data_IF_400324352597
#
_entry.id   IF_400324352597
#
_cell.length_a   1.000
_cell.length_b   1.000
_cell.length_c   1.000
_cell.angle_alpha   90.00
_cell.angle_beta   90.00
_cell.angle_gamma   90.00
#
_symmetry.space_group_name_H-M   'P 1'
#
loop_
_entity.id
_entity.type
_entity.pdbx_description
1 polymer ?
#
# COMPACT_ATOMS: atom_id res chain seq x y z
N UNK A 1 19.52 -14.01 18.83
CA UNK A 1 19.04 -13.17 20.03
C UNK A 1 18.72 -11.70 19.31
N UNK A 2 19.25 -10.91 18.61
CA UNK A 2 18.83 -10.12 17.66
C UNK A 2 17.25 -9.51 17.66
N UNK A 3 16.39 -9.89 16.85
CA UNK A 3 15.57 -9.84 16.34
C UNK A 3 14.31 -10.30 17.78
N UNK A 4 14.42 -11.03 18.65
CA UNK A 4 14.03 -11.43 20.10
C UNK A 4 14.04 -10.18 21.25
N UNK A 5 14.92 -9.03 20.51
CA UNK A 5 15.46 -8.32 21.86
C UNK A 5 15.05 -7.11 21.07
N UNK A 6 15.04 -6.88 19.42
CA UNK A 6 14.36 -5.51 19.31
C UNK A 6 13.01 -5.30 19.75
N UNK A 7 13.16 -3.80 19.78
CA UNK A 7 12.03 -2.53 20.08
C UNK A 7 11.01 -3.01 18.72
N UNK A 8 11.81 -2.93 17.61
CA UNK A 8 10.73 -2.68 16.35
C UNK A 8 10.00 -4.14 16.22
N UNK A 9 10.32 -5.04 16.47
CA UNK A 9 10.00 -6.30 16.94
C UNK A 9 8.32 -6.44 17.87
N UNK A 10 8.73 -5.49 18.87
CA UNK A 10 7.73 -5.59 20.18
C UNK A 10 6.82 -4.89 19.73
N UNK A 11 7.22 -3.95 19.13
CA UNK A 11 5.98 -2.54 18.55
C UNK A 11 4.76 -3.66 17.51
N UNK A 12 5.41 -4.04 16.12
CA UNK A 12 4.80 -5.29 15.72
C UNK A 12 4.22 -6.38 16.11
N UNK A 13 4.55 -6.71 16.79
CA UNK A 13 4.01 -7.97 18.18
C UNK A 13 2.65 -7.64 18.44
N UNK A 14 2.87 -6.29 19.17
CA UNK A 14 1.62 -5.14 20.20
C UNK A 14 0.71 -4.74 19.01
N UNK A 15 1.38 -3.86 18.27
CA UNK A 15 0.28 -3.65 17.08
C UNK A 15 0.02 -3.53 15.76
N UNK A 16 0.94 -5.01 15.33
CA UNK A 16 0.56 -5.41 14.29
C UNK A 16 1.60 -4.17 13.37
N UNK A 17 0.63 -4.19 12.15
CA UNK A 17 0.96 -2.72 10.96
C UNK A 17 0.24 -1.52 11.29
N UNK A 18 -1.05 -1.74 12.03
CA UNK A 18 -1.87 -0.73 12.22
C UNK A 18 -1.29 0.38 12.65
N UNK A 19 -0.86 0.86 13.86
CA UNK A 19 0.14 2.19 14.36
C UNK A 19 0.76 3.26 12.94
N UNK A 20 0.50 2.58 12.17
CA UNK A 20 1.00 3.03 10.97
C UNK A 20 -0.06 4.23 10.86
N UNK A 21 -0.80 4.07 10.78
CA UNK A 21 -2.42 4.85 10.47
C UNK A 21 -2.42 6.15 11.25
N UNK A 22 -2.04 6.15 12.55
CA UNK A 22 -1.60 7.25 13.49
C UNK A 22 -0.36 8.15 13.00
N UNK A 23 0.54 7.28 12.93
CA UNK A 23 1.84 7.94 11.83
C UNK A 23 1.67 9.05 10.56
N UNK A 24 0.79 8.15 9.79
CA UNK A 24 0.19 9.10 8.92
C UNK A 24 -0.47 9.94 8.76
N UNK A 25 -1.10 9.94 9.57
CA UNK A 25 -2.23 10.71 10.49
C UNK A 25 -1.66 12.37 10.57
N UNK A 26 -0.83 12.01 11.63
CA UNK A 26 -0.08 12.92 12.27
C UNK A 26 1.13 13.73 11.32
N UNK A 27 1.83 13.10 10.53
CA UNK A 27 2.71 13.24 9.52
C UNK A 27 1.76 14.36 8.37
N UNK A 28 0.46 13.94 7.95
CA UNK A 28 0.13 14.28 7.11
C UNK A 28 0.18 13.93 5.64
N UNK A 29 0.18 12.50 5.66
CA UNK A 29 0.63 11.69 4.61
C UNK A 29 -0.27 10.20 4.44
N UNK A 30 -1.31 10.78 5.59
CA UNK A 30 -2.89 9.48 5.00
C UNK A 30 -3.86 9.86 3.91
N UNK A 31 -3.72 9.13 2.53
CA UNK A 31 -4.94 9.97 2.06
C UNK A 31 -6.05 9.39 1.86
N UNK A 32 -7.27 10.33 1.59
CA UNK A 32 -8.38 10.74 2.14
C UNK A 32 -9.33 11.08 0.82
N UNK A 33 -10.44 9.92 0.85
CA UNK A 33 -11.48 10.45 -0.03
C UNK A 33 -10.25 10.64 -1.15
N UNK A 34 -9.99 9.69 -1.94
CA UNK A 34 -9.99 9.35 -3.30
C UNK A 34 -8.46 10.26 -3.71
N UNK A 35 -7.35 10.23 -2.28
CA UNK A 35 -6.09 11.24 -2.60
C UNK A 35 -6.55 12.97 -2.52
N UNK A 36 -8.04 13.38 -2.09
CA UNK A 36 -7.99 14.52 -2.21
C UNK A 36 -7.31 15.66 -1.01
N UNK A 37 -7.43 15.01 0.12
CA UNK A 37 -7.10 15.31 1.58
C UNK A 37 -5.55 13.96 1.66
N UNK A 38 -4.98 14.67 2.67
CA UNK A 38 -3.81 14.08 3.43
C UNK A 38 -3.95 13.86 5.06
N UNK A 39 -5.20 13.69 5.57
CA UNK A 39 -5.41 13.45 6.91
C UNK A 39 -6.62 13.16 7.00
N UNK A 40 -7.51 12.12 7.51
CA UNK A 40 -8.38 11.61 7.75
C UNK A 40 -9.15 12.72 9.23
N UNK A 41 -10.71 12.84 9.31
CA UNK A 41 -11.69 13.56 10.24
C UNK A 41 -11.66 12.31 11.34
N UNK A 42 -12.08 11.00 10.82
CA UNK A 42 -12.60 9.97 11.31
C UNK A 42 -11.66 9.45 11.51
N UNK A 43 -10.47 9.59 12.13
CA UNK A 43 -9.11 8.53 12.18
C UNK A 43 -9.50 7.96 13.81
N UNK A 44 -10.78 8.20 14.31
CA UNK A 44 -10.76 7.38 16.38
C UNK A 44 -11.62 6.38 15.94
N UNK A 45 -11.95 6.58 14.67
CA UNK A 45 -13.15 5.10 13.88
C UNK A 45 -12.31 4.41 13.51
N UNK A 46 -10.84 4.71 12.59
CA UNK A 46 -10.14 3.22 12.12
C UNK A 46 -8.50 2.97 12.57
N UNK A 47 -8.11 3.95 13.95
CA UNK A 47 -7.11 3.63 14.01
C UNK A 47 -6.80 2.62 15.36
N UNK A 48 -6.04 2.05 16.04
CA UNK A 48 -5.61 0.81 16.87
C UNK A 48 -6.37 0.62 17.86
N UNK A 49 -6.26 2.43 18.20
CA UNK A 49 -7.50 2.49 19.27
C UNK A 49 -8.96 2.18 19.17
N UNK A 50 -9.45 2.31 17.91
CA UNK A 50 -10.71 1.64 17.28
C UNK A 50 -10.92 0.16 17.58
N UNK A 51 -9.83 -0.88 17.59
CA UNK A 51 -9.94 -1.96 17.63
C UNK A 51 -9.76 -2.53 18.55
N UNK A 52 -8.69 -1.96 19.63
CA UNK A 52 -8.48 -2.29 20.96
C UNK A 52 -9.77 -2.07 22.06
N UNK A 53 -10.40 -0.70 21.80
CA UNK A 53 -11.24 -0.15 22.47
C UNK A 53 -12.77 -1.16 23.05
N UNK A 54 -13.38 -1.41 23.87
CA UNK A 54 -14.63 -1.80 23.87
C UNK A 54 -15.42 -0.71 23.54
N UNK A 55 -16.36 -1.18 22.47
CA UNK A 55 -17.34 -0.07 21.82
C UNK A 55 -18.61 0.00 22.52
N UNK A 56 -19.39 0.72 22.90
CA UNK A 56 -20.84 0.89 23.53
C UNK A 56 -21.39 -0.58 23.85
N UNK A 57 -21.81 -1.23 23.04
CA UNK A 57 -21.58 -2.62 23.45
C UNK A 57 -20.86 -3.68 24.75
N UNK A 58 -20.08 -3.06 24.38
CA UNK A 58 -19.18 -3.80 25.45
C UNK A 58 -17.89 -4.66 24.34
N UNK A 59 -18.34 -4.41 23.02
CA UNK A 59 -17.27 -5.58 22.53
C UNK A 59 -16.01 -4.94 22.11
N UNK A 60 -15.30 -5.76 21.80
CA UNK A 60 -13.91 -5.16 21.23
C UNK A 60 -13.20 -5.62 20.27
N UNK A 61 -13.14 -5.40 19.23
CA UNK A 61 -13.02 -5.65 17.58
C UNK A 61 -11.68 -6.81 17.87
N UNK A 62 -10.70 -6.45 17.88
CA UNK A 62 -9.01 -6.84 18.42
C UNK A 62 -9.67 -8.45 19.31
N UNK A 63 -9.28 -9.18 19.00
CA UNK A 63 -8.87 -10.85 19.65
C UNK A 63 -7.58 -10.91 20.16
N UNK A 64 -7.01 -11.03 18.92
CA UNK A 64 -5.22 -11.37 19.22
C UNK A 64 -4.24 -11.04 18.46
N UNK A 65 -3.19 -11.87 18.48
CA UNK A 65 -2.42 -11.83 17.31
C UNK A 65 -2.31 -13.02 16.82
N UNK A 66 -1.33 -13.23 15.24
CA UNK A 66 -0.63 -14.15 14.97
C UNK A 66 0.53 -14.68 14.43
N UNK A 67 1.09 -14.96 14.46
CA UNK A 67 2.13 -15.73 13.86
C UNK A 67 1.98 -16.34 12.30
N UNK A 68 2.69 -16.32 11.36
CA UNK A 68 3.12 -16.80 10.05
C UNK A 68 4.68 -17.69 10.38
N UNK A 69 4.32 -19.03 9.65
CA UNK A 69 5.23 -20.75 9.62
C UNK A 69 6.81 -19.83 9.97
N UNK A 70 7.04 -20.31 11.45
CA UNK A 70 8.15 -19.92 11.87
C UNK A 70 8.65 -18.72 12.15
N UNK A 71 7.61 -17.70 12.20
CA UNK A 71 8.30 -16.21 12.63
C UNK A 71 7.51 -16.12 14.28
N UNK A 72 8.63 -15.21 14.67
CA UNK A 72 8.99 -14.77 15.86
C UNK A 72 7.97 -13.37 16.91
N UNK A 73 7.94 -12.40 15.37
CA UNK A 73 7.27 -11.55 15.30
C UNK A 73 5.57 -11.23 15.58
N UNK A 74 5.10 -12.55 15.52
CA UNK A 74 3.39 -12.70 15.49
C UNK A 74 2.39 -11.11 15.04
N UNK A 75 2.36 -10.22 13.70
CA UNK A 75 2.06 -9.14 13.50
C UNK A 75 1.05 -9.00 12.60
N UNK A 76 0.24 -10.55 12.53
CA UNK A 76 -1.08 -11.00 12.31
C UNK A 76 -2.14 -10.67 13.02
N UNK A 77 -3.02 -9.83 12.53
CA UNK A 77 -4.22 -9.65 13.72
C UNK A 77 -5.39 -10.35 13.30
N UNK A 78 -5.64 -10.99 14.30
CA UNK A 78 -7.39 -11.75 14.46
C UNK A 78 -8.52 -10.84 15.28
N UNK A 79 -9.56 -10.80 14.27
CA UNK A 79 -10.39 -9.71 14.86
C UNK A 79 -11.87 -10.81 14.98
N UNK A 80 -13.14 -9.83 15.15
CA UNK A 80 -14.12 -10.21 15.06
C UNK A 80 -15.06 -8.91 15.23
N UNK A 81 -16.28 -9.26 14.31
CA UNK A 81 -17.02 -8.24 14.04
C UNK A 81 -18.34 -8.03 15.10
N UNK A 82 -18.82 -6.81 15.91
CA UNK A 82 -19.75 -6.75 16.99
C UNK A 82 -21.10 -7.60 16.43
N UNK A 83 -21.66 -8.85 16.69
CA UNK A 83 -22.69 -9.27 16.69
C UNK A 83 -24.37 -8.58 16.74
N UNK A 84 -24.07 -7.63 17.23
CA UNK A 84 -24.87 -6.19 16.70
C UNK A 84 -25.10 -5.09 15.63
N UNK A 85 -23.52 -5.34 15.22
CA UNK A 85 -23.53 -4.64 13.79
C UNK A 85 -24.33 -4.81 12.83
N UNK A 86 -24.49 -3.79 12.07
CA UNK A 86 -25.60 -4.05 10.93
C UNK A 86 -25.03 -4.80 9.56
N UNK A 87 -24.15 -5.11 9.27
CA UNK A 87 -23.39 -6.12 8.73
C UNK A 87 -23.62 -7.61 9.00
N UNK A 88 -23.49 -8.08 10.11
CA UNK A 88 -23.58 -9.47 10.63
C UNK A 88 -24.87 -9.87 11.53
N UNK A 89 -25.52 -8.58 11.84
CA UNK A 89 -26.59 -8.82 13.12
C UNK A 89 -27.81 -9.83 12.68
N UNK A 90 -28.34 -10.46 11.63
CA UNK A 90 -28.55 -11.48 11.14
C UNK A 90 -28.10 -12.07 10.09
N UNK A 91 -26.85 -12.61 10.12
CA UNK A 91 -25.87 -13.51 9.35
C UNK A 91 -24.79 -14.07 9.80
N UNK A 92 -25.64 -15.07 10.98
CA UNK A 92 -24.60 -15.97 11.64
C UNK A 92 -23.42 -16.55 11.10
N UNK A 93 -23.15 -16.62 10.10
CA UNK A 93 -22.41 -17.24 8.84
C UNK A 93 -20.82 -16.49 9.17
N UNK A 94 -20.99 -15.01 9.32
CA UNK A 94 -19.47 -14.01 9.82
C UNK A 94 -19.87 -13.63 11.24
N UNK A 95 -20.85 -14.37 12.03
CA UNK A 95 -20.39 -14.42 13.40
C UNK A 95 -18.82 -15.57 14.35
N UNK A 96 -17.91 -15.03 13.61
CA UNK A 96 -16.70 -15.89 13.48
C UNK A 96 -15.39 -15.00 13.55
N UNK A 97 -14.37 -15.32 14.03
CA UNK A 97 -13.02 -14.87 13.75
C UNK A 97 -12.25 -14.72 12.51
N UNK A 98 -11.65 -13.55 11.95
CA UNK A 98 -10.88 -13.88 10.61
C UNK A 98 -9.69 -13.20 10.90
N UNK A 99 -8.85 -13.25 9.76
CA UNK A 99 -7.35 -11.97 9.95
C UNK A 99 -7.89 -10.66 9.46
N UNK A 100 -7.05 -9.71 10.00
CA UNK A 100 -7.25 -8.38 9.97
C UNK A 100 -7.62 -7.63 11.06
N UNK A 101 -6.92 -6.22 11.04
CA UNK A 101 -6.88 -5.31 10.15
C UNK A 101 -5.61 -5.17 9.81
N UNK A 102 -5.42 -5.17 8.53
CA UNK A 102 -3.23 -4.46 8.67
C UNK A 102 -3.66 -2.91 8.14
N UNK A 103 -2.76 -2.13 8.31
CA UNK A 103 -2.51 -1.10 8.33
C UNK A 103 -3.37 -0.57 6.66
N UNK A 104 -2.51 -1.45 5.42
CA UNK A 104 -3.10 -0.99 4.46
C UNK A 104 -5.04 -1.27 3.97
N UNK A 105 -5.37 -2.04 4.97
CA UNK A 105 -6.99 -2.38 4.62
C UNK A 105 -7.62 -1.69 5.37
N UNK A 106 -6.98 -1.30 6.87
CA UNK A 106 -7.62 0.19 7.36
C UNK A 106 -7.53 1.48 6.86
N UNK A 107 -6.41 1.89 6.04
CA UNK A 107 -6.38 2.90 5.15
C UNK A 107 -7.58 2.87 4.24
N UNK A 108 -7.73 1.69 2.85
CA UNK A 108 -8.41 1.35 2.21
C UNK A 108 -9.44 1.41 2.13
N UNK A 109 -10.29 0.59 3.00
CA UNK A 109 -11.63 0.84 3.78
C UNK A 109 -11.98 2.03 4.67
N UNK A 110 -11.08 2.91 5.17
CA UNK A 110 -11.58 4.16 6.23
C UNK A 110 -11.22 4.87 5.39
N UNK A 111 -10.11 5.91 5.29
CA UNK A 111 -9.54 7.07 5.17
C UNK A 111 -9.81 6.83 3.37
N UNK A 112 -9.83 6.43 3.17
CA UNK A 112 -9.91 6.63 1.25
C UNK A 112 -10.93 6.60 0.76
N UNK A 113 -11.94 6.23 1.48
CA UNK A 113 -13.13 5.99 1.00
C UNK A 113 -14.36 6.46 2.44
N UNK A 114 -13.26 7.01 2.75
CA UNK A 114 -14.29 8.58 3.69
C UNK A 114 -14.51 7.70 5.53
N UNK A 115 -14.48 5.78 5.27
CA UNK A 115 -15.39 5.51 6.39
C UNK A 115 -14.69 5.49 7.93
N UNK A 116 -15.51 5.25 9.11
CA UNK A 116 -15.20 5.59 9.95
C UNK A 116 -15.65 4.48 11.30
N UNK A 117 -15.96 3.44 10.30
CA UNK A 117 -16.61 2.51 11.11
C UNK A 117 -15.70 1.00 11.12
N UNK A 118 -14.69 0.69 12.24
CA UNK A 118 -13.71 -0.56 12.27
C UNK A 118 -14.67 -1.44 12.25
N UNK A 119 -16.22 -2.19 12.42
CA UNK A 119 -16.32 -2.95 12.16
C UNK A 119 -16.92 -3.09 10.98
N UNK A 120 -17.18 -2.38 10.08
CA UNK A 120 -17.49 -2.10 8.33
C UNK A 120 -16.17 -2.24 7.74
N UNK A 121 -15.50 -2.14 8.11
CA UNK A 121 -14.00 -2.08 7.66
C UNK A 121 -13.49 -3.40 7.83
N UNK A 122 -13.81 -4.22 9.44
CA UNK A 122 -13.36 -5.35 9.38
C UNK A 122 -14.27 -6.16 8.40
N UNK A 123 -15.73 -6.24 8.45
CA UNK A 123 -16.38 -6.88 7.54
C UNK A 123 -15.93 -7.00 5.74
N UNK A 124 -15.35 -5.47 5.58
CA UNK A 124 -14.93 -5.69 4.17
C UNK A 124 -13.87 -6.81 3.74
N UNK A 125 -12.70 -6.78 4.60
CA UNK A 125 -11.77 -7.24 4.62
C UNK A 125 -11.98 -8.62 4.90
N UNK A 126 -13.07 -9.11 5.93
CA UNK A 126 -13.33 -10.51 5.40
C UNK A 126 -14.12 -11.61 4.30
N UNK A 127 -14.42 -10.14 3.52
CA UNK A 127 -15.16 -10.52 2.15
C UNK A 127 -13.64 -10.59 1.20
N UNK A 128 -12.62 -9.74 1.09
CA UNK A 128 -11.53 -9.91 0.51
C UNK A 128 -10.96 -10.96 0.70
N UNK A 129 -10.51 -11.52 1.90
CA UNK A 129 -10.19 -12.62 2.47
C UNK A 129 -11.08 -13.85 2.30
N UNK A 130 -12.48 -14.04 2.39
CA UNK A 130 -13.03 -15.44 1.63
C UNK A 130 -12.87 -15.18 0.33
N UNK A 131 -12.75 -14.00 -0.71
CA UNK A 131 -13.11 -13.94 -1.99
C UNK A 131 -11.76 -13.93 -2.77
N UNK A 132 -10.62 -13.70 -1.80
CA UNK A 132 -8.94 -13.87 -2.46
C UNK A 132 -9.07 -12.40 -3.64
N UNK A 133 -9.48 -11.18 -2.81
CA UNK A 133 -9.42 -9.79 -3.70
C UNK A 133 -8.79 -9.19 -2.65
N UNK A 134 -7.51 -7.96 -3.32
CA UNK A 134 -7.07 -7.75 -2.68
C UNK A 134 -7.40 -5.95 -2.06
N UNK A 135 -7.78 -5.91 -0.64
CA UNK A 135 -8.20 -4.63 -0.01
C UNK A 135 -7.73 -3.40 -0.50
N UNK A 136 -6.62 -2.89 -1.22
CA UNK A 136 -5.84 -1.83 -1.83
C UNK A 136 -6.86 -1.57 -3.07
N UNK A 137 -6.45 -2.26 -3.71
CA UNK A 137 -6.97 -1.96 -5.35
C UNK A 137 -8.87 -1.91 -5.05
N UNK A 138 -9.00 -2.62 -4.39
CA UNK A 138 -10.76 -2.66 -4.31
C UNK A 138 -10.68 -1.26 -3.65
N UNK A 139 -10.59 -1.00 -2.81
CA UNK A 139 -10.52 0.41 -1.72
C UNK A 139 -10.57 1.43 -2.68
N UNK A 140 -9.27 1.38 -3.44
CA UNK A 140 -9.18 2.46 -4.13
C UNK A 140 -9.84 2.38 -5.46
N UNK A 141 -10.45 1.91 -5.85
CA UNK A 141 -11.55 1.43 -7.17
C UNK A 141 -12.50 1.91 -6.54
N UNK A 142 -13.42 1.52 -5.48
CA UNK A 142 -14.55 2.61 -4.39
C UNK A 142 -14.26 3.76 -4.27
N UNK A 143 -12.92 4.24 -3.87
CA UNK A 143 -12.91 5.29 -3.66
C UNK A 143 -13.38 6.70 -5.21
N UNK A 144 -12.56 5.87 -6.14
CA UNK A 144 -12.69 6.62 -7.43
C UNK A 144 -14.37 6.86 -8.14
N UNK A 145 -14.80 5.48 -7.41
CA UNK A 145 -16.67 5.38 -8.00
C UNK A 145 -17.03 6.40 -7.13
N UNK A 146 -16.68 6.32 -6.11
CA UNK A 146 -17.58 7.96 -5.11
C UNK A 146 -17.21 9.13 -5.51
N UNK A 147 -15.89 9.58 -5.89
CA UNK A 147 -15.69 10.73 -6.48
C UNK A 147 -16.27 11.00 -8.03
N UNK A 148 -16.63 9.93 -8.75
CA UNK A 148 -17.15 9.61 -9.97
C UNK A 148 -18.77 10.59 -9.44
N UNK A 149 -19.15 9.74 -8.49
CA UNK A 149 -21.19 10.30 -7.91
C UNK A 149 -21.02 11.09 -7.85
N UNK A 150 -19.97 11.63 -6.52
CA UNK A 150 -19.78 12.98 -6.27
C UNK A 150 -19.84 14.04 -7.32
N UNK A 151 -18.97 13.39 -8.37
CA UNK A 151 -19.05 14.75 -9.92
C UNK A 151 -20.89 14.63 -10.25
N UNK A 152 -21.45 13.67 -10.16
CA UNK A 152 -22.96 13.20 -10.91
C UNK A 152 -22.33 12.26 -12.47
N UNK A 153 -21.43 12.06 -12.50
CA UNK A 153 -21.26 10.70 -13.62
C UNK A 153 -21.92 9.83 -13.42
N UNK A 154 -21.70 9.32 -12.35
CA UNK A 154 -22.62 7.80 -12.20
C UNK A 154 -23.99 8.40 -11.18
N UNK A 155 -24.63 7.98 -11.64
CA UNK A 155 -26.40 8.01 -10.83
C UNK A 155 -26.52 6.69 -9.84
N UNK A 156 -27.25 7.04 -8.91
CA UNK A 156 -27.76 6.08 -8.03
C UNK A 156 -28.38 4.58 -8.68
N UNK A 157 -29.26 4.92 -9.71
CA UNK A 157 -29.32 3.79 -10.24
C UNK A 157 -28.70 3.07 -10.85
N UNK A 158 -27.31 3.33 -11.69
CA UNK A 158 -26.50 2.48 -12.06
C UNK A 158 -25.57 1.94 -11.23
N UNK A 159 -25.79 2.54 -9.68
CA UNK A 159 -24.85 1.78 -8.59
C UNK A 159 -25.97 0.77 -7.82
N UNK A 160 -26.88 0.46 -8.66
CA UNK A 160 -27.86 -0.77 -8.01
C UNK A 160 -28.55 -0.27 -6.98
N UNK A 161 -28.80 1.28 -6.89
CA UNK A 161 -29.63 1.73 -5.91
C UNK A 161 -28.63 2.61 -4.48
N UNK A 162 -27.61 1.96 -4.46
CA UNK A 162 -27.00 2.28 -3.17
C UNK A 162 -26.10 3.45 -3.76
N UNK A 163 -26.14 4.59 -2.78
CA UNK A 163 -25.72 6.08 -2.80
C UNK A 163 -24.10 6.31 -2.74
N UNK A 164 -22.87 5.70 -3.83
CA UNK A 164 -21.72 6.12 -3.12
C UNK A 164 -21.25 7.35 -3.24
N UNK A 165 -21.55 7.49 -1.92
CA UNK A 165 -20.86 9.37 -1.13
C UNK A 165 -19.57 8.33 -0.16
N UNK A 166 -18.88 9.30 0.38
CA UNK A 166 -17.48 9.01 1.41
C UNK A 166 -18.30 9.21 2.61
N UNK A 167 -17.56 8.28 3.19
CA UNK A 167 -17.97 7.71 4.50
C UNK A 167 -19.46 7.10 4.72
N UNK A 168 -20.06 6.64 3.75
CA UNK A 168 -20.87 5.61 3.27
C UNK A 168 -20.38 4.17 3.80
N UNK A 169 -20.54 3.50 5.09
CA UNK A 169 -20.26 2.60 5.75
C UNK A 169 -20.87 1.32 4.70
N UNK A 170 -22.69 1.58 4.38
CA UNK A 170 -23.05 0.24 3.81
C UNK A 170 -22.92 0.23 2.26
N UNK A 171 -22.26 1.75 1.85
CA UNK A 171 -22.21 1.42 0.43
C UNK A 171 -20.66 0.59 -0.05
N UNK A 172 -19.72 0.62 1.16
CA UNK A 172 -18.23 -0.08 1.68
C UNK A 172 -19.12 -1.10 1.25
N UNK A 173 -19.46 -1.76 2.35
CA UNK A 173 -19.47 -3.21 2.79
C UNK A 173 -20.68 -4.09 1.99
N UNK A 174 -21.49 -3.34 1.22
CA UNK A 174 -22.40 -3.93 0.33
C UNK A 174 -21.61 -3.93 -1.43
N UNK A 175 -20.78 -3.21 -1.60
CA UNK A 175 -19.80 -3.07 -2.71
C UNK A 175 -18.52 -3.79 -2.65
N UNK A 176 -18.28 -4.15 -1.61
CA UNK A 176 -17.15 -5.36 -0.98
C UNK A 176 -17.86 -6.68 -1.81
N UNK A 177 -18.55 -7.16 -1.37
CA UNK A 177 -19.71 -8.46 -1.51
C UNK A 177 -20.17 -8.40 -3.27
N UNK A 178 -20.39 -7.23 -3.48
CA UNK A 178 -20.90 -7.59 -5.19
C UNK A 178 -19.72 -7.46 -5.57
N UNK A 179 -18.86 -6.98 -5.08
CA UNK A 179 -17.22 -7.04 -6.36
C UNK A 179 -17.03 -7.94 -6.22
N UNK A 180 -17.12 -8.96 -5.23
CA UNK A 180 -16.56 -10.60 -5.31
C UNK A 180 -17.42 -11.15 -5.75
N UNK A 181 -18.62 -11.44 -5.37
CA UNK A 181 -19.49 -12.46 -6.27
C UNK A 181 -19.87 -11.68 -7.95
N UNK A 182 -19.27 -10.71 -7.99
CA UNK A 182 -19.27 -10.17 -9.52
C UNK A 182 -21.14 -9.74 -9.96
N UNK A 183 -21.70 -9.12 -9.22
CA UNK A 183 -22.84 -9.11 -9.25
C UNK A 183 -23.01 -7.56 -9.29
N UNK A 184 -24.19 -6.84 -10.28
CA UNK A 184 -24.44 -5.46 -10.39
C UNK A 184 -23.11 -4.54 -11.02
N UNK A 185 -23.13 -3.68 -10.21
CA UNK A 185 -22.39 -2.45 -10.10
C UNK A 185 -21.06 -3.13 -9.51
N UNK A 186 -21.00 -3.96 -8.95
CA UNK A 186 -19.75 -4.45 -8.42
C UNK A 186 -19.19 -5.75 -9.52
N UNK A 187 -19.43 -5.62 -11.04
CA UNK A 187 -19.09 -5.93 -11.85
C UNK A 187 -18.09 -4.84 -12.28
N UNK A 188 -18.18 -3.90 -12.35
CA UNK A 188 -17.76 -2.66 -12.46
C UNK A 188 -16.69 -2.39 -11.95
N UNK A 189 -16.76 -2.02 -10.84
CA UNK A 189 -15.58 -2.09 -9.56
C UNK A 189 -14.44 -3.31 -9.79
N UNK A 190 -15.18 -4.50 -10.53
CA UNK A 190 -14.22 -5.82 -10.47
C UNK A 190 -12.98 -5.52 -11.58
N UNK A 191 -13.25 -4.11 -12.35
CA UNK A 191 -12.25 -4.26 -13.43
C UNK A 191 -10.76 -2.77 -12.85
N UNK A 192 -11.64 -2.68 -11.93
CA UNK A 192 -10.04 -1.65 -11.20
C UNK A 192 -9.98 -0.30 -11.66
N UNK A 193 -9.53 0.52 -10.36
CA UNK A 193 -9.88 2.04 -10.68
C UNK A 193 -9.28 2.79 -12.34
N UNK A 194 -8.31 2.25 -12.76
CA UNK A 194 -7.91 3.12 -13.84
C UNK A 194 -8.75 2.33 -15.15
N UNK A 195 -9.23 1.15 -15.81
CA UNK A 195 -10.40 0.48 -16.47
C UNK A 195 -11.77 1.28 -16.34
N UNK A 196 -11.93 1.81 -14.46
CA UNK A 196 -13.56 2.03 -14.59
C UNK A 196 -13.54 3.49 -14.85
N UNK A 197 -12.42 4.13 -14.34
CA UNK A 197 -12.45 5.78 -14.35
C UNK A 197 -12.02 5.97 -15.80
N UNK A 198 -11.40 5.74 -16.82
CA UNK A 198 -11.38 5.89 -18.55
C UNK A 198 -12.83 5.55 -18.91
N UNK A 199 -13.30 4.40 -18.69
CA UNK A 199 -14.75 3.60 -18.64
C UNK A 199 -16.00 5.00 -18.78
N UNK A 200 -15.76 5.90 -17.44
CA UNK A 200 -16.16 7.11 -17.11
C UNK A 200 -15.98 8.16 -17.78
N UNK A 201 -15.02 8.19 -19.07
CA UNK A 201 -14.16 9.45 -19.16
C UNK A 201 -13.34 10.37 -18.19
N UNK A 202 -13.12 9.62 -17.64
CA UNK A 202 -12.36 10.53 -16.00
C UNK A 202 -11.11 9.60 -15.56
N UNK A 203 -9.94 9.27 -16.28
CA UNK A 203 -8.80 8.59 -16.26
C UNK A 203 -8.00 9.17 -15.24
N UNK A 204 -8.18 10.92 -15.49
CA UNK A 204 -7.40 11.79 -14.76
C UNK A 204 -7.97 11.46 -12.83
N UNK A 205 -8.59 10.35 -12.38
CA UNK A 205 -9.30 9.91 -11.36
C UNK A 205 -8.39 8.98 -10.99
N UNK A 206 -7.66 8.46 -11.73
CA UNK A 206 -6.94 7.21 -11.18
C UNK A 206 -5.84 6.97 -10.56
N UNK A 207 -5.93 7.15 -9.24
CA UNK A 207 -4.48 6.81 -8.39
C UNK A 207 -4.13 6.05 -8.09
N UNK A 208 -3.01 6.03 -9.44
CA UNK A 208 -1.96 4.74 -8.89
C UNK A 208 -1.13 4.23 -10.32
N UNK A 209 -0.30 3.74 -10.73
CA UNK A 209 1.11 3.37 -11.22
C UNK A 209 0.63 2.10 -12.16
N UNK A 210 1.23 2.40 -13.73
CA UNK A 210 0.88 1.11 -14.53
C UNK A 210 -0.37 0.19 -13.98
N UNK A 211 -1.22 0.43 -13.38
CA UNK A 211 -2.67 0.01 -13.79
C UNK A 211 -3.06 -0.75 -12.39
N UNK A 212 -1.99 -0.56 -10.85
CA UNK A 212 -2.14 -0.76 -9.98
C UNK A 212 -1.99 0.61 -9.06
N UNK A 213 -3.19 0.58 -8.22
CA UNK A 213 -4.00 1.37 -6.96
C UNK A 213 -2.78 2.06 -6.21
N UNK A 214 -2.41 3.09 -5.78
CA UNK A 214 -1.83 3.23 -4.73
C UNK A 214 -1.93 2.97 -3.21
N UNK A 215 -1.06 2.45 -2.71
CA UNK A 215 -1.06 2.31 -1.43
C UNK A 215 -1.32 3.31 -0.13
N UNK A 216 -1.29 2.97 1.16
CA UNK A 216 -2.07 4.03 2.06
C UNK A 216 -0.70 5.31 2.35
N UNK A 217 0.10 5.74 1.04
CA UNK A 217 1.58 6.74 1.76
C UNK A 217 0.62 8.14 0.52
N UNK A 218 0.75 9.19 0.86
CA UNK A 218 0.74 10.27 0.06
C UNK A 218 1.68 10.61 -0.54
N UNK A 219 2.37 10.62 -1.69
CA UNK A 219 3.65 11.12 -2.64
C UNK A 219 4.13 12.11 -2.52
N UNK A 220 2.99 13.41 -1.78
CA UNK A 220 3.54 14.48 -1.64
C UNK A 220 3.88 14.79 -0.49
N UNK A 221 3.71 13.83 0.38
CA UNK A 221 4.41 14.14 1.72
C UNK A 221 5.42 13.18 1.98
N UNK A 222 5.38 11.66 1.43
CA UNK A 222 6.47 11.10 1.08
C UNK A 222 7.27 11.22 -0.46
N UNK A 223 7.96 11.95 -0.51
CA UNK A 223 9.16 12.19 -2.04
C UNK A 223 9.88 11.33 -2.71
N UNK A 224 10.33 10.38 -1.89
CA UNK A 224 11.31 8.84 -2.70
C UNK A 224 9.92 7.80 -2.36
N UNK A 225 8.83 7.64 -2.14
CA UNK A 225 7.44 6.88 -2.16
C UNK A 225 6.76 7.50 -3.00
N UNK A 226 6.83 8.19 -3.51
CA UNK A 226 6.94 8.82 -4.88
C UNK A 226 7.24 8.20 -6.11
N UNK A 227 8.96 8.46 -6.25
CA UNK A 227 9.55 7.87 -6.90
C UNK A 227 9.40 5.78 -7.10
N UNK A 228 9.59 5.76 -5.93
CA UNK A 228 9.45 4.14 -5.57
C UNK A 228 8.00 3.74 -6.41
N UNK A 229 7.15 4.44 -6.15
CA UNK A 229 5.74 3.99 -6.99
C UNK A 229 6.17 4.13 -8.56
N UNK A 230 6.07 5.32 -8.55
CA UNK A 230 6.76 5.54 -10.43
C UNK A 230 7.41 4.91 -10.69
N UNK A 231 8.39 4.06 -9.98
CA UNK A 231 9.94 3.05 -10.84
C UNK A 231 9.85 1.79 -10.56
N UNK A 232 8.64 1.22 -9.10
CA UNK A 232 7.95 -0.19 -9.11
C UNK A 232 8.22 -0.99 -10.11
N UNK A 233 8.75 -2.41 -10.46
CA UNK A 233 8.81 -2.87 -11.36
C UNK A 233 7.85 -3.60 -11.95
N UNK A 234 6.49 -3.54 -10.84
CA UNK A 234 5.41 -4.72 -10.68
C UNK A 234 3.83 -3.06 -10.18
N UNK A 235 3.96 -1.51 -10.68
CA UNK A 235 3.44 -0.68 -10.37
C UNK A 235 3.65 -0.27 -8.89
N UNK A 236 2.15 0.85 -8.55
CA UNK A 236 2.79 2.03 -7.12
C UNK A 236 2.13 0.29 -6.12
N UNK A 237 3.58 0.20 -5.12
CA UNK A 237 3.70 -0.65 -4.11
C UNK A 237 4.62 -0.22 -3.77
N UNK A 238 4.43 -0.05 -2.86
CA UNK A 238 5.32 0.66 -1.07
C UNK A 238 6.06 -0.73 -0.91
N UNK A 239 5.91 -1.80 -0.79
CA UNK A 239 6.93 -3.11 -0.28
C UNK A 239 7.91 -3.61 -1.45
N UNK A 240 7.68 -2.10 -1.89
CA UNK A 240 9.64 -2.67 -2.71
C UNK A 240 10.24 -1.63 -2.77
N UNK A 241 10.45 -0.80 -1.48
CA UNK A 241 11.33 -0.10 -1.13
C UNK A 241 10.77 0.46 0.43
N UNK A 242 12.16 0.84 1.37
CA UNK A 242 11.90 1.29 2.38
C UNK A 242 12.53 2.44 2.64
N UNK A 243 12.13 4.02 2.03
CA UNK A 243 12.22 5.50 2.46
C UNK A 243 11.62 5.80 3.22
N UNK A 244 10.94 5.70 4.40
CA UNK A 244 10.37 6.47 5.22
C UNK A 244 11.04 6.96 6.40
N UNK A 245 12.32 6.52 6.63
CA UNK A 245 13.15 7.94 7.35
C UNK A 245 13.56 8.45 6.55
N UNK A 246 13.76 8.91 5.50
CA UNK A 246 14.59 9.47 4.66
C UNK A 246 13.39 10.74 4.51
N UNK A 247 12.32 10.28 3.88
CA UNK A 247 11.03 11.20 3.28
C UNK A 247 10.70 12.01 5.03
N UNK A 248 10.61 11.46 6.02
CA UNK A 248 10.63 12.08 7.68
C UNK A 248 11.53 13.18 7.99
N UNK A 249 12.80 13.08 7.66
CA UNK A 249 13.58 13.66 7.34
C UNK A 249 13.68 15.32 6.82
N UNK A 250 13.35 14.97 5.08
CA UNK A 250 12.90 16.15 4.23
C UNK A 250 12.08 15.71 3.23
N UNK A 251 10.70 16.18 3.67
CA UNK A 251 9.83 16.41 2.55
C UNK A 251 10.10 17.54 1.22
N UNK A 252 11.24 17.23 0.86
CA UNK A 252 11.63 17.49 -0.85
C UNK A 252 12.17 16.18 -1.33
N UNK A 253 11.83 16.48 -2.55
CA UNK A 253 12.94 15.50 -3.98
C UNK A 253 14.05 15.54 -3.66
N UNK A 254 14.63 15.94 -3.20
CA UNK A 254 16.51 16.66 -3.22
C UNK A 254 17.26 15.20 -1.90
N UNK A 255 18.09 14.56 -2.85
CA UNK A 255 18.89 12.92 -2.33
C UNK A 255 17.64 11.72 -2.33
N UNK A 256 16.63 11.58 -2.62
CA UNK A 256 15.76 10.24 -2.44
C UNK A 256 15.93 9.55 -3.44
N UNK A 257 16.46 9.94 -4.59
CA UNK A 257 16.61 8.68 -5.72
C UNK A 257 17.92 7.81 -4.99
N UNK A 258 18.70 8.33 -4.06
CA UNK A 258 19.57 7.01 -3.81
C UNK A 258 19.09 6.34 -2.81
N UNK A 259 17.93 6.45 -1.79
CA UNK A 259 17.74 5.59 -0.79
C UNK A 259 16.84 4.86 -1.60
N UNK A 260 15.99 5.12 -2.48
CA UNK A 260 15.01 4.65 -3.36
C UNK A 260 15.84 3.44 -3.91
N UNK A 261 16.57 3.75 -4.92
CA UNK A 261 17.70 2.98 -5.48
C UNK A 261 18.25 1.37 -4.52
N UNK A 262 18.82 2.16 -3.93
CA UNK A 262 19.25 1.06 -2.64
C UNK A 262 18.15 0.49 -1.99
N UNK A 263 17.11 0.92 -1.36
CA UNK A 263 15.85 0.21 -1.08
C UNK A 263 15.47 -0.66 -1.30
N UNK A 264 15.70 -0.69 -3.14
CA UNK A 264 14.86 -1.25 -3.98
C UNK A 264 15.44 -2.78 -4.46
N UNK A 265 17.15 -2.42 -4.32
CA UNK A 265 17.44 -3.81 -4.39
C UNK A 265 17.85 -4.72 -3.40
N UNK A 266 17.64 -3.73 -2.12
CA UNK A 266 18.34 -4.67 -0.44
C UNK A 266 16.93 -5.34 -0.47
N UNK A 267 15.48 -4.72 -0.85
CA UNK A 267 14.30 -5.38 -0.83
C UNK A 267 14.06 -6.44 -1.92
N UNK A 268 14.74 -6.58 -3.17
CA UNK A 268 14.65 -7.45 -3.88
C UNK A 268 15.72 -8.97 -4.01
N UNK A 269 16.73 -8.38 -2.94
CA UNK A 269 18.01 -9.52 -2.03
C UNK A 269 16.49 -10.39 -1.41
N UNK A 270 15.95 -9.33 -0.29
CA UNK A 270 15.14 -9.67 0.95
C UNK A 270 14.16 -11.32 0.23
N UNK A 271 12.94 -10.30 -0.58
CA UNK A 271 12.52 -11.06 -1.38
C UNK A 271 13.11 -12.35 -2.42
N UNK A 272 14.02 -12.42 -2.50
CA UNK A 272 14.76 -13.67 -2.95
C UNK A 272 14.72 -14.56 -1.91
N UNK A 273 15.28 -14.38 -1.01
CA UNK A 273 15.20 -15.41 0.11
C UNK A 273 14.26 -16.25 0.76
N UNK A 274 12.73 -15.58 0.31
CA UNK A 274 11.71 -16.06 1.16
C UNK A 274 10.91 -15.39 2.92
N UNK A 275 12.50 -14.92 3.55
CA UNK A 275 12.10 -14.44 4.18
C UNK A 275 11.10 -12.92 4.62
N UNK A 276 10.53 -12.48 5.52
CA UNK A 276 9.80 -11.49 5.67
C UNK A 276 10.39 -10.19 6.31
N UNK A 277 9.92 -9.36 5.01
CA UNK A 277 10.61 -7.60 4.99
C UNK A 277 10.46 -7.04 6.71
N UNK A 278 9.79 -7.13 7.62
CA UNK A 278 9.51 -6.95 8.66
C UNK A 278 10.80 -7.72 9.71
N UNK A 279 11.59 -8.60 9.18
CA UNK A 279 12.81 -8.65 10.22
C UNK A 279 13.75 -7.77 10.38
N UNK A 280 13.53 -6.69 9.38
CA UNK A 280 14.74 -5.55 9.27
C UNK A 280 14.46 -4.68 10.27
N UNK A 281 13.25 -4.78 11.35
CA UNK A 281 12.28 -4.09 12.43
C UNK A 281 14.02 -4.42 13.35
N UNK A 282 14.72 -5.47 13.31
CA UNK A 282 15.90 -6.04 14.21
C UNK A 282 17.17 -6.37 13.78
N UNK A 283 16.93 -6.75 12.32
CA UNK A 283 18.09 -7.21 11.26
C UNK A 283 18.63 -6.05 10.32
N UNK A 284 19.92 -6.23 10.06
CA UNK A 284 20.29 -5.36 9.26
C UNK A 284 20.75 -6.21 8.18
N UNK A 285 21.27 -6.11 6.86
CA UNK A 285 21.79 -6.82 6.03
C UNK A 285 22.71 -7.75 5.97
N UNK A 286 23.61 -7.25 7.23
CA UNK A 286 24.95 -8.73 7.38
C UNK A 286 24.20 -9.92 8.21
N UNK A 287 22.78 -9.72 8.59
CA UNK A 287 22.30 -10.44 9.29
C UNK A 287 21.71 -12.12 8.29
N UNK A 288 21.17 -10.97 7.32
CA UNK A 288 20.82 -11.88 6.18
C UNK A 288 21.46 -12.49 5.49
N UNK A 289 22.53 -12.19 5.30
CA UNK A 289 24.38 -12.69 4.90
C UNK A 289 24.35 -13.61 5.16
N UNK A 290 24.68 -13.55 6.43
CA UNK A 290 24.78 -14.73 7.64
C UNK A 290 24.03 -15.44 7.58
N UNK A 291 22.54 -15.78 7.45
CA UNK A 291 21.42 -17.17 7.41
C UNK A 291 21.71 -16.74 5.89
N UNK A 292 21.61 -16.54 4.97
CA UNK A 292 21.97 -17.19 3.36
C UNK A 292 23.39 -18.28 3.45
N UNK A 293 24.69 -17.82 3.67
CA UNK A 293 25.72 -18.37 3.94
C UNK A 293 25.76 -19.38 4.77
N UNK A 294 24.75 -19.44 5.36
CA UNK A 294 24.60 -20.50 7.01
C UNK A 294 23.78 -21.68 6.03
N UNK A 295 22.56 -21.23 4.95
CA UNK A 295 22.00 -22.37 4.50
C UNK A 295 22.70 -22.74 3.01
N UNK A 296 22.92 -21.95 2.29
CA UNK A 296 23.44 -21.99 1.04
C UNK A 296 25.06 -22.36 0.53
N UNK A 297 25.20 -23.21 -0.30
CA UNK A 297 26.98 -23.40 -0.68
C UNK A 297 27.19 -22.02 -1.35
N UNK A 298 28.19 -21.31 -1.38
CA UNK A 298 29.11 -20.80 -2.53
C UNK A 298 29.61 -19.38 -1.69
N UNK A 299 29.70 -19.27 -0.60
CA UNK A 299 30.49 -17.84 0.23
C UNK A 299 29.82 -16.32 -0.37
N UNK A 300 28.48 -16.26 0.72
CA UNK A 300 27.86 -14.97 0.68
C UNK A 300 28.44 -13.89 1.40
N UNK A 301 28.69 -12.82 0.14
CA UNK A 301 28.82 -11.68 0.82
C UNK A 301 27.39 -10.50 0.64
N UNK A 302 28.00 -9.59 1.40
CA UNK A 302 27.02 -8.45 1.33
C UNK A 302 26.72 -7.62 -0.09
N UNK A 303 27.59 -7.65 -0.68
CA UNK A 303 28.48 -6.92 -1.96
C UNK A 303 27.07 -7.77 -3.03
N UNK A 304 27.96 -9.21 -3.30
CA UNK A 304 26.99 -10.37 -3.74
C UNK A 304 25.80 -10.27 -3.92
N UNK A 305 25.05 -10.29 -2.23
CA UNK A 305 24.00 -10.38 -2.08
C UNK A 305 22.85 -9.23 -2.56
N UNK A 306 23.32 -7.85 -2.28
CA UNK A 306 22.97 -6.59 -2.99
C UNK A 306 23.41 -6.72 -4.10
N UNK A 307 24.05 -7.29 -5.24
CA UNK A 307 24.16 -7.46 -6.30
C UNK A 307 23.15 -8.03 -7.51
N UNK A 308 23.27 -8.97 -6.41
CA UNK A 308 21.81 -9.85 -6.80
C UNK A 308 20.76 -9.35 -6.54
N UNK A 309 20.06 -8.55 -5.83
CA UNK A 309 19.03 -7.68 -5.59
C UNK A 309 18.99 -6.79 -6.83
N UNK A 310 20.10 -6.36 -7.29
CA UNK A 310 20.63 -5.29 -8.71
C UNK A 310 19.90 -5.52 -10.04
N UNK A 311 20.49 -6.88 -9.84
CA UNK A 311 20.46 -8.13 -10.77
C UNK A 311 18.53 -7.75 -11.29
N UNK A 312 17.85 -8.72 -10.17
CA UNK A 312 16.91 -9.24 -10.11
C UNK A 312 15.81 -8.23 -10.36
N UNK A 313 16.10 -6.57 -10.16
CA UNK A 313 15.61 -5.37 -10.25
C UNK A 313 15.50 -4.82 -11.93
N UNK A 314 16.30 -5.27 -12.16
CA UNK A 314 17.00 -4.96 -14.11
C UNK A 314 16.44 -6.11 -14.93
N UNK A 315 16.52 -7.20 -14.29
CA UNK A 315 15.87 -8.08 -15.14
C UNK A 315 14.17 -7.96 -15.13
N UNK A 316 13.43 -7.51 -14.12
CA UNK A 316 12.38 -7.47 -14.21
C UNK A 316 12.36 -6.30 -14.91
N UNK A 317 12.66 -5.10 -14.77
CA UNK A 317 12.77 -4.22 -15.66
C UNK A 317 12.57 -4.59 -17.16
N UNK A 318 13.93 -5.09 -17.41
CA UNK A 318 14.00 -5.76 -18.72
C UNK A 318 12.48 -6.66 -19.89
N UNK A 319 11.95 -7.49 -18.80
CA UNK A 319 10.81 -7.84 -19.09
C UNK A 319 9.71 -7.05 -19.25
N UNK A 320 9.50 -5.73 -18.19
CA UNK A 320 8.79 -4.85 -18.58
C UNK A 320 8.59 -3.88 -19.98
N UNK A 321 9.80 -3.82 -20.12
CA UNK A 321 10.34 -2.97 -21.18
C UNK A 321 10.34 -4.27 -22.52
N UNK A 322 10.60 -5.08 -22.52
CA UNK A 322 9.96 -6.24 -23.38
C UNK A 322 8.82 -6.44 -23.87
N UNK A 323 7.61 -6.57 -22.58
CA UNK A 323 5.83 -5.97 -22.52
C UNK A 323 5.68 -4.39 -23.24
N UNK A 324 6.66 -3.63 -23.57
CA UNK A 324 6.44 -2.58 -24.26
C UNK A 324 6.41 -1.42 -22.95
N UNK A 325 6.57 -1.68 -21.78
CA UNK A 325 6.84 -0.39 -20.74
C UNK A 325 8.29 0.79 -21.56
N UNK A 326 7.97 1.98 -21.07
CA UNK A 326 8.94 2.95 -21.25
C UNK A 326 9.22 3.63 -20.45
N UNK A 327 9.68 4.83 -20.37
CA UNK A 327 10.11 5.62 -19.70
C UNK A 327 9.15 6.57 -18.94
N UNK A 328 8.18 6.40 -20.26
CA UNK A 328 7.12 7.92 -20.13
C UNK A 328 5.90 7.00 -19.29
N UNK A 329 6.05 5.20 -18.14
CA UNK A 329 5.05 5.05 -17.37
C UNK A 329 5.76 5.23 -16.24
N UNK A 330 7.21 5.47 -15.94
CA UNK A 330 7.40 5.76 -15.15
C UNK A 330 6.99 7.27 -14.62
N UNK A 331 5.60 7.40 -13.97
CA UNK A 331 5.13 8.56 -13.62
C UNK A 331 3.88 8.64 -12.56
N UNK A 332 3.75 9.49 -11.91
CA UNK A 332 2.60 9.97 -11.14
C UNK A 332 1.11 10.29 -11.55
N UNK A 333 -0.16 10.22 -11.30
CA UNK A 333 -1.11 10.91 -11.51
C UNK A 333 -1.02 12.17 -11.07
N UNK A 334 -1.68 12.96 -12.37
CA UNK A 334 -1.43 14.45 -11.96
C UNK A 334 -1.74 15.17 -10.99
N UNK A 335 -2.89 14.73 -9.98
CA UNK A 335 -3.21 15.26 -8.87
C UNK A 335 -1.74 15.33 -8.08
N UNK A 336 -0.95 14.36 -7.64
CA UNK A 336 0.36 14.44 -7.00
C UNK A 336 1.64 15.06 -7.78
N UNK A 337 1.29 15.45 -8.82
CA UNK A 337 2.24 15.94 -9.70
C UNK A 337 1.79 17.64 -9.43
N UNK A 338 0.82 18.11 -9.68
CA UNK A 338 0.08 19.28 -9.72
C UNK A 338 -0.54 20.08 -8.88
N UNK A 339 -1.29 19.34 -7.79
CA UNK A 339 -2.31 19.59 -7.12
C UNK A 339 -1.51 19.68 -5.64
N UNK A 340 -1.19 20.82 -4.81
CA UNK A 340 -0.63 21.15 -3.58
C UNK A 340 -1.45 20.27 -2.42
N UNK A 341 -0.31 19.24 -1.48
CA UNK A 341 -1.23 18.54 -0.23
C UNK A 341 -1.91 20.29 0.39
N UNK A 342 -3.11 19.30 0.87
CA UNK A 342 -3.84 20.73 1.48
C UNK A 342 -3.68 21.23 3.04
N UNK A 343 -2.80 20.26 3.54
CA UNK A 343 -2.33 20.65 5.16
C UNK A 343 -1.08 19.16 5.38
N UNK A 344 -0.62 19.12 7.02
CA UNK A 344 0.27 18.40 7.13
C UNK A 344 1.72 19.06 6.68
N UNK A 345 2.67 17.80 7.01
CA UNK A 345 3.83 18.21 6.79
C UNK A 345 4.57 18.75 5.31
N UNK A 346 3.81 18.28 4.10
CA UNK A 346 3.38 18.87 2.87
C UNK A 346 2.83 19.67 2.35
N UNK A 347 2.02 20.22 3.37
CA UNK A 347 0.99 21.38 2.87
C UNK A 347 2.01 22.55 1.46
N UNK A 348 1.20 22.61 1.21
CA UNK A 348 1.43 23.80 -0.18
C UNK A 348 2.56 23.03 -1.28
N UNK A 349 2.90 21.82 -1.06
CA UNK A 349 3.74 20.85 -1.89
C UNK A 349 3.12 20.01 -2.68
N UNK A 350 3.52 19.56 -3.52
CA UNK A 350 3.72 18.53 -4.84
C UNK A 350 4.47 17.31 -4.60
N UNK A 351 4.71 16.59 -5.77
CA UNK A 351 5.71 15.62 -5.59
C UNK A 351 6.69 16.22 -6.75
N UNK A 352 8.12 16.11 -6.08
CA UNK A 352 9.11 16.39 -7.04
C UNK A 352 9.66 15.73 -8.36
N UNK A 353 9.13 14.42 -8.54
CA UNK A 353 9.18 13.37 -9.53
C UNK A 353 10.06 14.10 -10.64
N UNK A 354 9.97 15.43 -10.96
CA UNK A 354 11.12 15.15 -12.18
C UNK A 354 12.11 15.76 -11.83
N UNK A 355 12.70 16.15 -11.16
CA UNK A 355 13.72 16.11 -9.62
C UNK A 355 14.68 14.80 -9.64
N UNK A 356 13.73 14.16 -9.07
CA UNK A 356 14.03 12.68 -8.83
C UNK A 356 14.40 11.70 -9.41
N UNK A 357 13.51 11.40 -10.57
CA UNK A 357 13.75 10.55 -11.50
C UNK A 357 14.46 10.41 -12.20
N UNK A 358 15.25 11.71 -12.78
CA UNK A 358 16.90 11.76 -13.83
C UNK A 358 17.89 11.10 -13.02
N UNK A 359 17.57 12.21 -11.89
CA UNK A 359 18.70 10.97 -10.98
C UNK A 359 18.85 10.01 -10.24
N UNK A 360 17.77 9.43 -10.57
CA UNK A 360 17.62 8.15 -10.17
C UNK A 360 17.87 6.39 -11.17
N UNK A 361 17.78 7.63 -12.72
CA UNK A 361 18.11 6.63 -13.84
C UNK A 361 19.86 6.86 -14.37
N UNK A 362 20.50 7.47 -13.38
CA UNK A 362 21.45 7.81 -13.57
C UNK A 362 22.35 6.61 -12.51
N UNK A 363 21.51 6.62 -11.28
CA UNK A 363 22.20 5.91 -10.40
C UNK A 363 22.24 4.35 -10.70
N UNK A 364 20.84 4.36 -11.16
CA UNK A 364 20.79 2.82 -11.51
C UNK A 364 21.69 2.77 -13.09
N UNK A 365 22.57 3.21 -13.68
CA UNK A 365 22.96 2.83 -15.20
C UNK A 365 22.08 2.89 -16.06
N UNK A 366 21.18 3.43 -15.95
CA UNK A 366 20.08 3.17 -17.41
C UNK A 366 20.15 4.99 -18.28
N UNK A 367 20.22 4.72 -19.24
CA UNK A 367 19.09 5.69 -19.91
C UNK A 367 18.34 6.62 -19.91
N UNK A 368 18.25 7.78 -20.31
CA UNK A 368 17.52 8.77 -20.01
C UNK A 368 15.52 8.40 -20.38
N UNK A 369 15.76 7.24 -21.08
CA UNK A 369 13.74 6.60 -21.56
C UNK A 369 13.95 5.51 -20.01
N UNK A 370 14.64 5.36 -19.51
CA UNK A 370 14.93 4.17 -18.85
C UNK A 370 15.42 2.81 -18.95
N UNK A 371 16.01 2.69 -19.68
CA UNK A 371 16.58 1.79 -20.12
C UNK A 371 17.89 1.12 -19.91
N UNK A 372 18.05 -0.06 -19.03
CA UNK A 372 19.23 -0.50 -18.80
C UNK A 372 20.53 -0.29 -19.77
N UNK A 373 21.79 0.43 -19.91
CA UNK A 373 22.79 0.54 -20.29
C UNK A 373 23.71 -1.19 -20.96
N UNK A 374 24.04 -1.13 -21.67
CA UNK A 374 24.82 -2.14 -22.13
C UNK A 374 26.25 -2.26 -20.81
N UNK A 375 26.64 -1.45 -20.31
CA UNK A 375 27.47 -1.48 -18.96
C UNK A 375 27.25 -2.09 -17.60
N UNK A 376 25.69 -1.57 -17.46
CA UNK A 376 25.02 -2.33 -16.25
C UNK A 376 24.50 -3.60 -16.81
N UNK A 377 24.38 -3.95 -17.72
CA UNK A 377 23.67 -5.49 -18.55
C UNK A 377 25.15 -6.37 -17.87
N UNK A 378 26.11 -5.88 -18.89
CA UNK A 378 27.56 -6.78 -18.72
C UNK A 378 28.08 -6.49 -17.44
N UNK A 379 27.96 -6.02 -16.49
CA UNK A 379 28.13 -6.30 -14.82
C UNK A 379 27.62 -7.01 -14.21
N UNK A 380 26.00 -6.83 -14.30
CA UNK A 380 25.30 -7.75 -14.03
C UNK A 380 25.10 -8.82 -14.28
N UNK A 381 25.75 -8.94 -15.81
CA UNK A 381 25.71 -10.59 -16.55
C UNK A 381 24.30 -10.99 -16.99
N UNK A 382 23.58 -9.98 -17.57
CA UNK A 382 22.41 -9.99 -17.99
C UNK A 382 22.00 -10.02 -19.46
#
# INVERSE_FOLDING_TARGET
AKLAESGGREELTEGGTHPMIDMMQEWGGLPTNNFKEVQFKGIDGVNPAATTTPNKNGHTNLITNKACFGCTIACGRISHIDPEHFTIKNRPEYMHASGGLEYETAYAFGPVVGVDDVDALTFANYLMNEHGMDPISFGVTLAAAMELYEMGVLTKEQTDGIELTFGNAEALTVMAEKTGKGEGFGKELALGSKRLTAKYGHPDLFMGVRGMEFAGYDSRALQGMGLGYATSNRGACHLKHDVFGPDMEDVSGKGKAQPVKESQDMVSMIDSTGLCLFTTSGWGPEDFVAQLDAALPGEWTLERCVESGERTWTLERMFNQGAGQTGADDTLPKRMLEEPAPSGSAEGKVNELSVMLPEYYKLRGWTEDGKPSNETLARLSL
#
